data_IF_826030663630
#
_entry.id   IF_826030663630
#
_cell.length_a   1.000
_cell.length_b   1.000
_cell.length_c   1.000
_cell.angle_alpha   90.00
_cell.angle_beta   90.00
_cell.angle_gamma   90.00
#
_symmetry.space_group_name_H-M   'P 1'
#
loop_
_entity.id
_entity.type
_entity.pdbx_description
1 polymer ?
#
# COMPACT_ATOMS: atom_id res chain seq x y z
N UNK A 1 10.25 -0.06 -17.40
CA UNK A 1 11.66 0.34 -16.53
C UNK A 1 11.44 1.43 -16.43
N UNK A 2 10.63 2.58 -17.09
CA UNK A 2 10.81 3.65 -17.17
C UNK A 2 9.97 4.34 -15.82
N UNK A 3 8.67 4.13 -15.75
CA UNK A 3 7.82 3.96 -14.77
C UNK A 3 8.10 3.66 -13.34
N UNK A 4 8.74 2.66 -13.47
CA UNK A 4 8.89 1.76 -11.76
C UNK A 4 10.32 2.44 -11.78
N UNK A 5 11.18 3.30 -11.94
CA UNK A 5 12.13 4.06 -11.51
C UNK A 5 11.44 5.42 -11.47
N UNK A 6 10.67 5.85 -12.36
CA UNK A 6 10.11 7.32 -11.74
C UNK A 6 9.28 7.50 -10.40
N UNK A 7 8.47 6.02 -10.28
CA UNK A 7 8.02 6.20 -8.78
C UNK A 7 9.04 5.59 -7.32
N UNK A 8 10.11 5.64 -8.07
CA UNK A 8 11.07 5.19 -6.59
C UNK A 8 12.04 6.22 -6.48
N UNK A 9 11.87 7.31 -7.85
CA UNK A 9 12.39 8.66 -7.83
C UNK A 9 11.49 9.70 -7.03
N UNK A 10 10.81 9.30 -6.83
CA UNK A 10 9.29 10.25 -6.07
C UNK A 10 9.31 9.60 -4.88
N UNK A 11 9.85 8.43 -4.43
CA UNK A 11 9.59 7.69 -3.32
C UNK A 11 9.21 8.43 -1.98
N UNK A 12 10.01 9.11 -1.88
CA UNK A 12 10.09 9.67 -0.05
C UNK A 12 8.81 11.28 -0.22
N UNK A 13 8.76 12.02 -1.68
CA UNK A 13 7.64 12.66 -1.78
C UNK A 13 6.18 12.03 -1.71
N UNK A 14 6.03 11.16 -2.84
CA UNK A 14 5.18 10.44 -2.40
C UNK A 14 4.55 9.97 -1.02
N UNK A 15 5.39 9.35 -0.41
CA UNK A 15 5.13 8.86 1.28
C UNK A 15 4.69 10.11 1.95
N UNK A 16 5.74 11.18 1.86
CA UNK A 16 5.20 12.31 2.69
C UNK A 16 3.49 12.84 2.17
N UNK A 17 3.33 13.01 1.08
CA UNK A 17 2.31 13.49 0.71
C UNK A 17 0.47 12.47 1.10
N UNK A 18 1.47 11.54 0.59
CA UNK A 18 -0.07 10.52 1.15
C UNK A 18 -0.03 10.42 2.85
N UNK A 19 0.99 10.27 3.80
CA UNK A 19 0.98 10.39 4.94
C UNK A 19 0.31 11.70 5.25
N UNK A 20 0.33 12.65 5.17
CA UNK A 20 -0.40 13.66 5.06
C UNK A 20 -1.70 13.80 5.40
N UNK A 21 -2.29 13.48 4.04
CA UNK A 21 -3.38 12.99 3.76
C UNK A 21 -4.32 11.74 4.93
N UNK A 22 -3.51 11.45 4.99
CA UNK A 22 -3.91 10.03 6.20
C UNK A 22 -3.58 10.32 7.85
N UNK A 23 -2.94 11.67 8.19
CA UNK A 23 -2.81 12.54 9.23
C UNK A 23 -4.36 12.81 9.89
N UNK A 24 -4.68 14.19 8.30
CA UNK A 24 -6.11 14.70 8.22
C UNK A 24 -6.96 13.92 8.19
N UNK A 25 -6.90 13.22 8.12
CA UNK A 25 -8.32 12.02 8.62
C UNK A 25 -8.66 11.39 9.46
N UNK A 26 -7.50 11.49 10.59
CA UNK A 26 -7.42 10.73 11.38
C UNK A 26 -7.50 11.46 12.67
N UNK A 27 -9.17 11.64 13.08
CA UNK A 27 -10.22 12.32 13.89
C UNK A 27 -9.06 11.10 15.73
N UNK A 28 -7.98 11.13 15.79
CA UNK A 28 -7.96 11.05 17.32
C UNK A 28 -7.43 10.00 17.99
N UNK A 29 -7.14 8.70 16.78
CA UNK A 29 -6.36 7.48 17.83
C UNK A 29 -5.51 7.16 16.46
N UNK A 30 -4.00 7.44 17.21
CA UNK A 30 -2.96 6.50 16.73
C UNK A 30 -2.70 5.46 17.04
N UNK A 31 -2.84 4.23 16.07
CA UNK A 31 -2.97 2.90 16.40
C UNK A 31 -1.79 2.19 16.27
N UNK A 32 -0.68 2.18 15.00
CA UNK A 32 0.17 1.87 15.22
C UNK A 32 1.34 2.98 15.14
N UNK A 33 1.16 4.14 15.75
CA UNK A 33 2.13 5.10 15.94
C UNK A 33 2.71 5.94 14.41
N UNK A 34 3.35 6.84 14.27
CA UNK A 34 3.90 7.87 12.77
C UNK A 34 4.89 6.33 12.53
N UNK A 35 5.86 6.35 12.93
CA UNK A 35 7.44 5.05 12.24
C UNK A 35 6.79 4.17 11.32
N UNK A 36 5.29 3.27 12.10
CA UNK A 36 5.49 2.09 11.41
C UNK A 36 4.34 1.88 10.45
N UNK A 37 3.20 3.13 10.34
CA UNK A 37 2.91 4.06 9.27
C UNK A 37 3.36 4.29 8.01
N UNK A 38 4.08 4.70 8.33
CA UNK A 38 5.32 5.47 7.17
C UNK A 38 6.52 4.38 6.93
N UNK A 39 6.24 3.14 7.36
CA UNK A 39 7.25 1.71 6.76
C UNK A 39 6.56 0.94 5.98
N UNK A 40 5.10 0.80 6.11
CA UNK A 40 4.18 0.23 5.72
C UNK A 40 3.94 1.05 4.07
N UNK A 41 3.82 2.33 4.35
CA UNK A 41 3.32 3.32 2.99
C UNK A 41 4.44 3.10 1.96
N UNK A 42 5.84 3.29 3.04
CA UNK A 42 6.90 2.82 1.79
C UNK A 42 7.14 1.66 1.34
N UNK A 43 6.72 0.78 1.87
CA UNK A 43 6.68 -0.30 1.20
C UNK A 43 5.81 -0.92 0.21
N UNK A 44 4.72 -0.20 0.20
CA UNK A 44 3.40 -0.26 -0.80
C UNK A 44 4.26 0.62 -2.10
N UNK A 45 4.78 1.76 -1.59
CA UNK A 45 5.34 2.59 -3.12
C UNK A 45 6.57 1.54 -3.96
N UNK A 46 7.30 1.28 -2.61
CA UNK A 46 8.46 0.09 -3.67
C UNK A 46 8.02 -1.04 -4.33
N UNK A 47 6.97 -1.40 -3.59
CA UNK A 47 6.04 -3.10 -4.62
C UNK A 47 5.34 -2.46 -5.39
N UNK A 48 4.74 -1.17 -5.72
CA UNK A 48 4.26 -0.59 -6.80
C UNK A 48 5.45 -0.28 -8.00
N UNK A 49 6.53 0.40 -7.32
CA UNK A 49 7.31 0.45 -8.37
C UNK A 49 8.13 -0.82 -9.10
N UNK A 50 8.02 -1.97 -7.69
CA UNK A 50 8.30 -3.71 -8.64
C UNK A 50 7.22 -4.16 -9.31
N UNK A 51 6.23 -4.04 -8.94
CA UNK A 51 4.91 -4.41 -10.15
C UNK A 51 4.92 -3.02 -11.29
N UNK A 52 5.26 -2.45 -11.61
CA UNK A 52 5.27 -1.58 -12.79
C UNK A 52 6.68 -1.88 -13.39
N UNK A 53 7.47 -2.42 -12.97
CA UNK A 53 8.81 -3.22 -13.55
C UNK A 53 8.52 -4.90 -14.10
N UNK A 54 10.13 -5.10 -14.64
CA UNK A 54 10.06 -6.49 -14.57
C UNK A 54 9.98 -7.42 -13.82
N UNK A 55 10.04 -7.02 -12.23
CA UNK A 55 9.91 -8.20 -10.90
C UNK A 55 8.13 -7.97 -10.63
N UNK A 56 7.21 -8.00 -11.93
CA UNK A 56 5.94 -7.59 -11.48
C UNK A 56 5.01 -9.10 -11.29
N UNK A 57 5.39 -10.22 -11.34
CA UNK A 57 5.26 -11.80 -11.27
C UNK A 57 5.51 -12.05 -9.70
N UNK A 58 6.95 -11.70 -9.60
CA UNK A 58 7.93 -12.62 -7.87
C UNK A 58 7.25 -11.13 -7.11
N UNK A 59 6.91 -10.33 -7.25
CA UNK A 59 6.48 -8.60 -6.42
C UNK A 59 4.98 -9.03 -6.45
N UNK A 60 3.98 -9.85 -7.09
CA UNK A 60 2.74 -9.73 -7.11
C UNK A 60 1.88 -10.24 -5.84
N UNK A 61 2.59 -11.75 -5.46
CA UNK A 61 1.98 -12.29 -3.75
C UNK A 61 2.51 -10.91 -2.58
N UNK A 62 3.56 -10.18 -2.69
CA UNK A 62 4.07 -9.30 -1.58
C UNK A 62 3.21 -8.16 -1.85
N UNK A 63 2.81 -7.94 -2.60
CA UNK A 63 1.79 -6.64 -3.06
C UNK A 63 0.71 -6.81 -2.35
N UNK A 64 0.22 -7.93 -2.81
CA UNK A 64 -1.50 -8.53 -1.93
C UNK A 64 -0.97 -8.49 -0.30
N UNK A 65 0.34 -9.40 -0.29
CA UNK A 65 -0.28 -9.44 1.42
C UNK A 65 0.39 -7.52 2.19
N UNK A 66 0.79 -7.07 1.29
CA UNK A 66 0.92 -5.59 1.75
C UNK A 66 -0.15 -4.73 1.93
N UNK A 67 -1.25 -5.11 0.84
CA UNK A 67 -2.33 -3.99 0.52
C UNK A 67 -3.30 -4.90 1.39
N UNK A 68 -3.04 -6.26 1.21
CA UNK A 68 -4.21 -6.77 2.91
C UNK A 68 -3.81 -6.36 4.03
N UNK A 69 -2.51 -5.94 4.77
CA UNK A 69 -2.42 -5.67 5.79
C UNK A 69 -2.60 -4.39 6.15
N UNK A 70 -2.51 -3.23 4.87
CA UNK A 70 -3.59 -2.06 5.29
C UNK A 70 -4.96 -2.29 4.99
N UNK A 71 -5.84 -2.70 4.87
CA UNK A 71 -7.10 -3.22 5.37
C UNK A 71 -6.74 -3.26 6.68
N UNK A 72 -6.56 -4.37 6.99
CA UNK A 72 -6.20 -4.76 8.35
C UNK A 72 -6.33 -3.51 9.22
N UNK A 73 -5.07 -2.62 9.10
CA UNK A 73 -4.55 -1.72 9.55
C UNK A 73 -5.52 -1.00 10.02
N UNK A 74 -6.23 -0.41 8.68
CA UNK A 74 -7.65 0.59 8.48
C UNK A 74 -8.82 -0.13 9.26
N UNK A 75 -9.31 -1.12 9.01
CA UNK A 75 -10.28 -1.52 10.34
C UNK A 75 -9.39 -1.47 11.91
N UNK A 76 -8.31 -1.72 12.23
CA UNK A 76 -7.90 -1.07 13.61
C UNK A 76 -7.91 0.45 13.82
N UNK A 77 -7.75 1.09 13.02
CA UNK A 77 -8.06 2.42 12.85
C UNK A 77 -9.35 2.89 12.98
N UNK A 78 -9.90 2.47 13.01
CA UNK A 78 -11.53 2.49 13.22
C UNK A 78 -12.22 2.84 11.61
N UNK A 79 -11.58 2.99 10.04
CA UNK A 79 -12.00 3.81 9.10
C UNK A 79 -13.17 2.62 8.71
N UNK A 80 -14.08 3.51 8.27
CA UNK A 80 -15.09 2.61 6.86
C UNK A 80 -14.62 2.32 5.98
N UNK A 81 -15.32 0.93 5.17
CA UNK A 81 -14.24 0.16 3.74
C UNK A 81 -14.31 1.44 2.70
N UNK A 82 -15.42 2.10 2.97
CA UNK A 82 -14.80 3.17 1.32
C UNK A 82 -14.29 4.30 1.85
N UNK A 83 -13.36 4.79 3.01
CA UNK A 83 -12.44 5.31 2.97
C UNK A 83 -11.29 4.97 3.00
N UNK A 84 -10.67 3.61 3.25
CA UNK A 84 -9.65 2.39 2.59
C UNK A 84 -9.93 2.74 1.10
N UNK A 85 -10.89 3.01 0.31
CA UNK A 85 -10.73 2.76 -1.09
C UNK A 85 -10.65 3.67 -1.19
N UNK A 86 -11.06 5.02 -0.84
CA UNK A 86 -10.16 6.37 -0.75
C UNK A 86 -9.13 7.20 -0.38
N UNK A 87 -8.22 6.43 0.04
CA UNK A 87 -6.95 6.25 0.82
C UNK A 87 -6.05 5.89 -0.35
N UNK A 88 -6.38 4.97 -1.28
CA UNK A 88 -5.47 4.19 -1.90
C UNK A 88 -6.33 4.89 -3.38
N UNK A 89 -7.26 5.47 -3.71
CA UNK A 89 -7.36 6.52 -4.69
C UNK A 89 -6.61 7.73 -5.04
N UNK A 90 -6.47 8.50 -3.94
CA UNK A 90 -5.68 9.65 -3.19
C UNK A 90 -4.41 8.84 -4.10
N UNK A 91 -3.86 7.73 -3.33
CA UNK A 91 -2.46 7.20 -4.08
C UNK A 91 -2.58 7.28 -5.62
N UNK A 92 -3.94 6.76 -6.36
CA UNK A 92 -3.48 6.83 -7.74
C UNK A 92 -3.83 8.37 -8.08
N UNK A 93 -4.36 9.50 -7.74
CA UNK A 93 -4.19 10.71 -7.80
C UNK A 93 -3.08 11.06 -8.16
N UNK A 94 -2.27 11.25 -6.89
CA UNK A 94 -0.74 11.48 -6.89
C UNK A 94 0.36 10.80 -7.89
N UNK A 95 -0.16 9.77 -7.93
CA UNK A 95 0.83 8.79 -9.34
C UNK A 95 0.58 9.53 -10.48
N UNK A 96 -0.80 9.60 -10.90
CA UNK A 96 -1.05 10.18 -12.20
C UNK A 96 -0.59 11.56 -12.70
N UNK A 97 -0.84 12.55 -11.38
CA UNK A 97 -0.28 14.13 -11.39
C UNK A 97 1.54 13.61 -11.49
N UNK A 98 2.41 13.36 -10.55
CA UNK A 98 3.45 12.79 -10.48
C UNK A 98 4.50 12.73 -11.19
N UNK A 99 4.17 11.02 -12.12
CA UNK A 99 3.90 10.09 -13.12
C UNK A 99 3.93 11.34 -14.31
N UNK A 100 3.02 12.20 -14.92
CA UNK A 100 2.98 12.48 -15.81
C UNK A 100 3.77 12.92 -17.03
N UNK A 101 5.07 13.87 -16.50
CA UNK A 101 6.10 14.37 -17.12
C UNK A 101 6.64 12.85 -17.55
N UNK A 102 6.34 12.22 -17.02
CA UNK A 102 7.95 10.79 -17.32
C UNK A 102 6.64 9.80 -18.13
N UNK A 103 5.15 10.11 -17.87
CA UNK A 103 4.29 9.13 -18.63
C UNK A 103 4.51 9.73 -20.43
N UNK A 104 4.19 11.41 -20.67
CA UNK A 104 4.54 11.54 -21.53
C UNK A 104 5.38 12.06 -22.59
N UNK A 105 6.81 11.49 -21.70
CA UNK A 105 8.29 10.95 -22.42
C UNK A 105 8.49 9.88 -22.85
N UNK A 106 7.51 8.74 -22.43
CA UNK A 106 7.74 7.52 -23.11
C UNK A 106 7.23 7.91 -24.51
N UNK A 107 7.40 6.46 -25.35
CA UNK A 107 7.04 6.41 -27.07
C UNK A 107 5.50 6.37 -26.35
N UNK A 108 4.76 6.70 -27.50
CA UNK A 108 3.25 6.92 -27.62
C UNK A 108 2.69 5.56 -27.58
N UNK A 109 3.32 4.55 -28.37
CA UNK A 109 2.21 3.21 -27.63
C UNK A 109 2.15 2.55 -26.42
N UNK A 110 3.48 3.09 -25.62
CA UNK A 110 3.76 2.73 -24.41
C UNK A 110 3.01 3.54 -23.40
N UNK A 111 2.82 4.85 -23.12
CA UNK A 111 1.77 5.72 -22.42
C UNK A 111 0.90 5.16 -22.01
N UNK A 112 -0.43 4.91 -22.69
CA UNK A 112 -1.72 4.60 -22.48
C UNK A 112 -1.44 2.85 -21.73
N UNK A 113 -0.76 1.86 -22.42
CA UNK A 113 -0.63 0.62 -21.53
C UNK A 113 0.11 0.57 -20.22
N UNK A 114 1.05 2.03 -20.04
CA UNK A 114 1.62 2.20 -18.83
C UNK A 114 0.81 2.42 -17.79
N UNK A 115 -0.16 3.14 -18.18
CA UNK A 115 -1.64 4.08 -17.08
C UNK A 115 -2.35 2.93 -16.86
N UNK A 116 -2.73 2.18 -17.96
CA UNK A 116 -3.44 1.09 -17.31
C UNK A 116 -2.83 0.06 -16.44
N UNK A 117 -1.90 -0.03 -16.49
CA UNK A 117 -1.31 -1.40 -16.05
C UNK A 117 -1.06 -0.41 -14.65
N UNK A 118 -0.51 0.73 -14.09
CA UNK A 118 -0.45 0.90 -13.04
C UNK A 118 -2.08 0.90 -12.33
N UNK A 119 -3.05 1.79 -13.05
CA UNK A 119 -4.27 1.43 -12.70
C UNK A 119 -5.21 0.13 -12.05
N UNK A 120 -4.50 -1.35 -12.92
CA UNK A 120 -4.69 -2.12 -12.55
C UNK A 120 -3.80 -2.91 -11.35
N UNK A 121 -2.89 -2.08 -10.90
CA UNK A 121 -1.89 -2.64 -9.70
C UNK A 121 -3.11 -2.42 -8.78
N UNK A 122 -3.00 -0.85 -9.11
CA UNK A 122 -3.93 -0.59 -8.29
C UNK A 122 -5.55 -0.90 -7.46
N UNK A 123 -6.29 -1.71 -8.77
CA UNK A 123 -7.75 -1.61 -8.77
C UNK A 123 -7.38 -3.18 -7.58
N UNK A 124 -6.45 -3.89 -8.00
CA UNK A 124 -6.27 -5.15 -7.17
C UNK A 124 -5.59 -4.86 -5.93
N UNK A 125 -5.19 -3.96 -5.64
CA UNK A 125 -4.59 -3.01 -3.94
C UNK A 125 -5.64 -3.37 -3.58
N UNK A 126 -6.96 -2.20 -3.88
CA UNK A 126 -7.90 -1.51 -3.48
C UNK A 126 -8.66 -3.14 -3.05
N UNK A 127 -9.00 -4.00 -4.21
CA UNK A 127 -9.82 -5.34 -3.54
C UNK A 127 -9.02 -6.03 -2.78
N UNK A 128 -7.79 -6.11 -2.31
CA UNK A 128 -7.35 -6.67 -1.59
C UNK A 128 -6.94 -6.09 -0.08
N UNK A 129 -7.10 -5.09 -0.21
CA UNK A 129 -7.65 -3.90 1.14
C UNK A 129 -8.62 -3.88 2.16
N UNK A 130 -9.95 -4.34 0.64
CA UNK A 130 -11.30 -4.46 1.12
C UNK A 130 -11.29 -5.83 1.83
N UNK A 131 -10.64 -7.26 1.28
CA UNK A 131 -10.70 -8.30 1.86
C UNK A 131 -10.06 -8.03 3.02
N UNK A 132 -8.76 -7.83 3.25
CA UNK A 132 -8.41 -7.47 4.53
C UNK A 132 -8.84 -6.80 5.60
N UNK A 133 -9.03 -5.74 5.13
CA UNK A 133 -10.73 -4.94 6.25
C UNK A 133 -11.86 -5.93 6.76
N UNK A 134 -12.46 -6.52 5.85
CA UNK A 134 -13.16 -7.23 5.83
C UNK A 134 -13.34 -8.27 7.03
N UNK A 135 -11.95 -9.29 6.69
CA UNK A 135 -11.64 -10.03 7.92
C UNK A 135 -11.00 -9.56 9.48
N UNK A 136 -10.64 -8.37 9.37
CA UNK A 136 -10.52 -8.04 10.78
C UNK A 136 -11.92 -7.45 11.31
N UNK A 137 -12.66 -7.12 10.42
CA UNK A 137 -14.16 -6.61 11.24
C UNK A 137 -14.81 -8.23 11.47
N UNK A 138 -14.77 -9.23 10.85
CA UNK A 138 -15.39 -10.26 10.87
C UNK A 138 -14.42 -11.32 12.77
N UNK A 139 -13.06 -11.05 12.36
CA UNK A 139 -12.49 -11.33 13.32
C UNK A 139 -13.14 -10.84 14.81
N UNK A 140 -13.30 -9.68 14.57
CA UNK A 140 -13.80 -9.00 15.59
C UNK A 140 -14.93 -9.23 15.75
N UNK A 141 -15.90 -9.44 15.38
CA UNK A 141 -17.79 -10.09 15.71
C UNK A 141 -17.96 -11.03 16.24
N UNK A 142 -16.89 -11.91 16.25
CA UNK A 142 -16.71 -13.66 16.46
C UNK A 142 -15.65 -13.28 17.98
N UNK A 143 -15.02 -12.41 18.27
CA UNK A 143 -14.42 -12.51 19.33
C UNK A 143 -15.07 -12.01 19.94
N UNK A 144 -15.54 -12.31 21.63
CA UNK A 144 -16.62 -11.75 22.85
C UNK A 144 -16.38 -10.56 23.42
N UNK A 145 -15.48 -9.81 22.91
CA UNK A 145 -14.64 -8.90 23.46
C UNK A 145 -15.26 -6.95 23.17
N UNK A 146 -16.26 -7.16 21.43
CA UNK A 146 -17.19 -6.15 21.22
C UNK A 146 -16.53 -5.47 20.26
N UNK A 147 -16.24 -4.10 20.28
CA UNK A 147 -15.35 -3.40 19.16
C UNK A 147 -14.02 -3.62 19.38
N UNK A 148 -13.16 -3.66 18.22
CA UNK A 148 -11.56 -3.61 18.04
C UNK A 148 -11.12 -2.42 18.89
N UNK A 149 -10.73 -2.82 20.38
CA UNK A 149 -10.10 -1.62 20.58
C UNK A 149 -8.42 -2.28 20.42
N UNK A 150 -7.72 -1.51 19.62
CA UNK A 150 -6.48 -2.06 19.26
C UNK A 150 -5.65 -2.62 20.79
N UNK A 151 -5.47 -3.80 20.57
CA UNK A 151 -4.80 -4.86 21.91
C UNK A 151 -3.49 -4.36 21.28
N UNK A 152 -2.61 -4.61 22.67
CA UNK A 152 -1.06 -4.41 22.23
C UNK A 152 -0.61 -5.32 21.76
N UNK A 153 -1.49 -6.85 21.94
CA UNK A 153 -1.44 -8.25 20.71
C UNK A 153 -1.08 -8.06 19.47
N UNK A 154 -2.41 -6.79 19.26
CA UNK A 154 -3.01 -6.89 17.55
C UNK A 154 -1.73 -6.33 17.03
N UNK A 155 -1.35 -5.26 17.75
CA UNK A 155 -0.21 -4.26 16.91
C UNK A 155 0.87 -4.81 16.85
N UNK A 156 1.01 -5.90 17.66
CA UNK A 156 2.63 -6.56 17.89
C UNK A 156 2.28 -7.71 16.94
N UNK A 157 1.14 -8.22 16.08
CA UNK A 157 1.08 -8.88 15.51
C UNK A 157 0.79 -8.51 13.49
N UNK A 158 0.19 -6.83 13.50
CA UNK A 158 0.58 -6.02 12.59
C UNK A 158 2.17 -5.85 12.20
N UNK A 159 2.82 -5.57 13.47
CA UNK A 159 4.04 -5.51 13.13
C UNK A 159 4.83 -6.70 12.51
N UNK A 160 4.67 -7.45 12.96
CA UNK A 160 5.49 -8.79 12.70
C UNK A 160 4.99 -9.14 11.39
N UNK A 161 4.22 -9.25 10.82
CA UNK A 161 3.71 -9.08 9.60
C UNK A 161 3.82 -8.10 8.23
N UNK A 162 4.36 -6.85 9.09
CA UNK A 162 5.04 -5.88 8.00
C UNK A 162 6.60 -6.64 7.92
N UNK A 163 7.30 -6.69 9.08
CA UNK A 163 8.15 -7.24 9.14
C UNK A 163 8.92 -7.90 8.26
N UNK A 164 7.62 -9.35 8.21
CA UNK A 164 7.78 -10.52 6.84
C UNK A 164 8.06 -9.98 6.08
N UNK A 165 7.02 -9.39 5.14
CA UNK A 165 6.36 -8.42 3.98
C UNK A 165 7.76 -8.35 3.42
N UNK A 166 8.54 -7.21 4.25
CA UNK A 166 9.53 -6.20 4.39
C UNK A 166 11.11 -7.05 3.87
N UNK A 167 10.83 -8.47 4.29
CA UNK A 167 12.31 -9.17 4.81
C UNK A 167 11.99 -10.12 3.07
N UNK A 168 10.54 -10.50 2.81
CA UNK A 168 10.09 -10.79 1.35
C UNK A 168 10.30 -10.06 -0.16
N UNK A 169 10.38 -8.26 0.22
CA UNK A 169 10.55 -7.28 -0.84
C UNK A 169 12.33 -7.61 -0.94
N UNK A 170 12.88 -7.62 0.44
CA UNK A 170 14.33 -7.42 0.33
C UNK A 170 15.30 -8.67 -0.41
N UNK A 171 14.84 -10.14 -0.11
CA UNK A 171 15.27 -11.13 -0.91
C UNK A 171 14.62 -11.08 -2.49
N UNK A 172 13.43 -10.75 -2.86
CA UNK A 172 13.21 -10.53 -4.31
C UNK A 172 14.03 -9.49 -4.73
N UNK A 173 14.35 -8.11 -4.06
CA UNK A 173 15.80 -7.25 -4.79
C UNK A 173 17.10 -7.49 -4.66
N UNK A 174 17.29 -8.74 -4.08
CA UNK A 174 18.59 -9.14 -3.73
C UNK A 174 18.75 -10.74 -4.66
N UNK A 175 17.71 -10.89 -5.17
CA UNK A 175 17.39 -11.93 -6.32
C UNK A 175 17.58 -11.39 -7.73
N UNK A 176 17.10 -10.05 -7.76
CA UNK A 176 17.46 -9.40 -9.12
C UNK A 176 18.51 -8.30 -9.15
N UNK A 177 19.16 -8.51 -8.37
CA UNK A 177 20.72 -7.77 -8.25
C UNK A 177 21.77 -8.88 -8.70
N UNK A 178 21.47 -10.19 -8.91
CA UNK A 178 22.49 -11.10 -9.33
C UNK A 178 22.25 -12.26 -10.56
#
# INVERSE_FOLDING_TARGET
>A
MAVGRGIMAMRDDLVAKWSRQLEARQAGTVVLGVPATTRLLNLMIDLLAHMSGPLRREAEGTWFAATELYGRLAAVRGLAAGEVVEEIQYLRELLTKDLADILVALPIRQQLPSVLRINRVLDRGVANAVVGYTDALVATMFSREGVPVPTTDHVQELLGQLDAIEGELKLLEQRSAG
#
